data_IF_051669662590
#
_entry.id   IF_051669662590
#
_cell.length_a   1.000
_cell.length_b   1.000
_cell.length_c   1.000
_cell.angle_alpha   90.00
_cell.angle_beta   90.00
_cell.angle_gamma   90.00
#
_symmetry.space_group_name_H-M   'P 1'
#
loop_
_entity.id
_entity.type
_entity.pdbx_description
1 polymer ?
#
# COMPACT_ATOMS: atom_id res chain seq x y z
N UNK A 1 -7.42 -10.09 2.72
CA UNK A 1 -8.37 -10.53 1.87
C UNK A 1 -7.48 -11.21 0.60
N UNK A 2 -8.10 -11.89 -0.77
CA UNK A 2 -7.61 -12.02 -2.12
C UNK A 2 -6.48 -11.21 -2.42
N UNK A 3 -7.14 -9.61 -2.59
CA UNK A 3 -6.69 -8.29 -3.15
C UNK A 3 -5.38 -8.07 -1.90
N UNK A 4 -5.17 -7.79 -0.99
CA UNK A 4 -3.87 -8.06 -0.07
C UNK A 4 -3.02 -8.85 -0.57
N UNK A 5 -3.30 -9.91 -0.67
CA UNK A 5 -2.46 -10.94 -1.13
C UNK A 5 -2.05 -10.85 -2.58
N UNK A 6 -2.98 -10.45 -3.49
CA UNK A 6 -2.41 -10.47 -5.08
C UNK A 6 -1.88 -9.32 -4.89
N UNK A 7 -2.26 -8.58 -4.37
CA UNK A 7 -1.44 -6.93 -4.39
C UNK A 7 -0.31 -6.96 -3.47
N UNK A 8 -0.28 -7.60 -2.37
CA UNK A 8 0.89 -7.38 -1.88
C UNK A 8 2.15 -8.67 -2.47
N UNK A 9 1.77 -9.56 -3.24
CA UNK A 9 2.74 -10.49 -3.88
C UNK A 9 2.92 -9.65 -5.29
N UNK A 10 2.41 -8.75 -6.01
CA UNK A 10 2.25 -8.20 -7.05
C UNK A 10 4.10 -6.85 -6.98
N UNK A 11 3.49 -6.54 -5.46
CA UNK A 11 4.44 -5.53 -5.14
C UNK A 11 5.62 -5.80 -4.36
N UNK A 12 5.62 -7.40 -4.00
CA UNK A 12 6.69 -8.07 -3.51
C UNK A 12 7.44 -7.94 -5.06
N UNK A 13 7.19 -8.66 -5.79
CA UNK A 13 7.77 -9.78 -7.20
C UNK A 13 8.25 -8.14 -7.70
N UNK A 14 7.60 -7.24 -7.80
CA UNK A 14 8.04 -5.99 -8.52
C UNK A 14 7.12 -6.04 -9.91
N UNK A 15 6.11 -6.09 -10.17
CA UNK A 15 5.31 -6.08 -11.59
C UNK A 15 4.12 -5.17 -11.35
N UNK A 16 4.20 -3.92 -12.01
CA UNK A 16 3.63 -2.93 -12.15
C UNK A 16 3.25 -2.21 -10.75
N UNK A 17 4.34 -2.43 -10.01
CA UNK A 17 4.68 -2.01 -8.49
C UNK A 17 3.93 -0.84 -8.09
N UNK A 18 4.20 -0.02 -8.89
CA UNK A 18 3.75 1.69 -8.70
C UNK A 18 2.30 1.35 -8.93
N UNK A 19 1.82 1.09 -10.05
CA UNK A 19 0.12 1.14 -9.90
C UNK A 19 -0.77 0.13 -8.56
N UNK A 20 0.47 -1.25 -8.62
CA UNK A 20 -0.17 -1.98 -7.45
C UNK A 20 -0.25 -1.41 -6.20
N UNK A 21 1.20 -0.40 -5.74
CA UNK A 21 0.89 0.08 -4.53
C UNK A 21 0.20 1.04 -4.23
N UNK A 22 -0.12 1.94 -5.57
CA UNK A 22 -1.45 3.02 -5.45
C UNK A 22 -2.32 2.32 -5.08
N UNK A 23 -2.95 1.21 -5.36
CA UNK A 23 -4.39 0.80 -5.43
C UNK A 23 -3.87 0.14 -3.72
N UNK A 24 -2.83 -0.73 -3.46
CA UNK A 24 -2.89 -1.21 -2.36
C UNK A 24 -3.12 -0.14 -1.26
N UNK A 25 -2.30 1.27 -1.14
CA UNK A 25 -2.48 2.20 -0.61
C UNK A 25 -3.96 2.75 -0.14
N UNK A 26 -4.97 2.74 -1.47
CA UNK A 26 -6.36 2.98 -1.39
C UNK A 26 -6.96 2.20 -0.53
N UNK A 27 -6.79 1.03 -0.51
CA UNK A 27 -7.52 -0.05 0.03
C UNK A 27 -7.36 -0.08 1.39
N UNK A 28 -6.13 0.49 1.95
CA UNK A 28 -5.32 0.48 3.46
C UNK A 28 -6.05 1.92 4.13
N UNK A 29 -6.12 2.84 3.48
CA UNK A 29 -6.97 4.04 3.61
C UNK A 29 -8.54 4.11 3.64
N UNK A 30 -8.32 3.11 2.74
CA UNK A 30 -10.47 3.02 2.86
C UNK A 30 -11.21 1.48 4.27
N UNK A 31 -9.92 0.83 4.40
CA UNK A 31 -9.98 -0.36 5.19
C UNK A 31 -10.05 0.67 7.20
N UNK A 32 -8.61 1.33 6.61
CA UNK A 32 -8.65 2.24 8.07
C UNK A 32 -10.23 2.78 8.49
N UNK A 33 -10.83 3.62 7.43
CA UNK A 33 -12.06 4.51 7.71
C UNK A 33 -13.02 3.79 7.97
N UNK A 34 -12.87 2.50 7.32
CA UNK A 34 -14.26 1.42 7.43
C UNK A 34 -14.10 0.89 9.33
N UNK A 35 -13.52 0.59 9.46
CA UNK A 35 -12.77 -0.27 11.13
C UNK A 35 -12.12 0.67 11.75
N UNK A 36 -11.33 1.72 11.57
CA UNK A 36 -10.82 2.63 12.95
C UNK A 36 -11.42 4.20 12.65
N UNK A 37 -11.59 4.64 11.52
CA UNK A 37 -11.72 6.05 11.49
C UNK A 37 -13.51 6.70 11.94
N UNK A 38 -14.06 5.48 11.72
CA UNK A 38 -15.37 5.86 13.02
C UNK A 38 -15.70 5.63 14.11
N UNK A 39 -14.85 5.43 14.84
CA UNK A 39 -14.31 4.79 16.31
C UNK A 39 -13.40 6.17 17.21
N UNK A 40 -11.97 6.59 16.04
CA UNK A 40 -11.03 8.14 16.54
C UNK A 40 -10.63 8.23 15.36
N UNK A 41 -10.24 9.18 14.94
CA UNK A 41 -9.56 10.53 13.59
C UNK A 41 -8.38 10.06 13.70
N UNK A 42 -7.34 9.64 14.75
CA UNK A 42 -6.22 9.17 15.16
C UNK A 42 -6.00 8.18 15.25
N UNK A 43 -5.12 7.47 14.51
CA UNK A 43 -4.35 6.05 14.33
C UNK A 43 -4.16 5.61 15.99
N UNK A 44 -3.39 6.26 16.39
CA UNK A 44 -3.27 6.26 17.77
C UNK A 44 -4.17 5.73 18.71
N UNK A 45 -5.55 6.27 18.76
CA UNK A 45 -6.68 6.10 19.90
C UNK A 45 -7.58 5.18 19.29
N UNK A 46 -7.17 4.74 17.88
CA UNK A 46 -8.34 3.70 17.53
C UNK A 46 -7.35 2.63 17.08
N UNK A 47 -6.23 2.60 17.45
CA UNK A 47 -5.65 0.77 17.43
C UNK A 47 -5.92 0.66 15.64
N UNK A 48 -5.21 1.65 14.84
CA UNK A 48 -5.49 2.18 13.25
C UNK A 48 -4.31 2.09 12.58
N UNK A 49 -2.76 2.05 13.57
CA UNK A 49 -1.54 2.37 13.36
C UNK A 49 -1.17 1.63 12.36
N UNK A 50 -1.43 0.47 12.40
CA UNK A 50 -0.94 -0.70 11.30
C UNK A 50 -1.54 0.08 9.76
N UNK A 51 -2.53 0.25 9.43
CA UNK A 51 -3.76 0.85 8.53
C UNK A 51 -3.15 2.16 7.62
N UNK A 52 -2.90 3.01 8.80
CA UNK A 52 -2.21 3.55 8.80
C UNK A 52 -1.01 3.61 8.03
N UNK A 53 0.15 3.03 8.88
CA UNK A 53 1.41 2.56 8.10
C UNK A 53 1.67 1.74 6.55
N UNK A 54 0.73 1.13 6.42
CA UNK A 54 0.59 0.30 5.44
C UNK A 54 0.38 1.42 3.74
N UNK A 55 -0.49 1.76 4.46
CA UNK A 55 -1.10 3.10 3.64
C UNK A 55 -0.14 3.72 3.08
N UNK A 56 0.75 4.47 4.01
CA UNK A 56 1.79 5.58 3.60
C UNK A 56 2.81 4.82 2.97
N UNK A 57 3.57 3.21 3.92
CA UNK A 57 4.26 2.80 3.27
C UNK A 57 4.16 2.46 1.71
N UNK A 58 3.05 2.12 1.45
CA UNK A 58 2.38 1.58 -0.08
C UNK A 58 2.65 2.95 -0.70
N UNK A 59 2.05 4.34 -0.40
CA UNK A 59 2.36 5.13 -0.83
C UNK A 59 3.47 5.54 -1.46
N UNK A 60 4.14 5.49 -0.60
CA UNK A 60 6.16 5.52 -0.64
C UNK A 60 6.45 4.88 -1.43
N UNK A 61 5.87 3.13 -1.52
CA UNK A 61 6.52 2.61 -2.43
C UNK A 61 5.92 2.86 -4.25
N UNK A 62 4.37 3.42 -4.20
CA UNK A 62 4.06 4.24 -5.55
C UNK A 62 4.45 5.18 -5.71
N UNK A 63 4.82 6.30 -4.84
CA UNK A 63 5.71 7.63 -5.61
C UNK A 63 7.29 6.89 -6.25
N UNK A 64 7.81 6.22 -4.56
CA UNK A 64 9.40 5.86 -5.38
C UNK A 64 9.88 4.61 -7.03
N UNK A 65 8.64 4.13 -6.89
CA UNK A 65 8.56 2.76 -7.49
C UNK A 65 9.06 1.68 -7.34
N UNK A 66 9.44 1.14 -8.52
CA UNK A 66 9.99 -0.69 -8.45
C UNK A 66 12.04 -0.24 -7.55
N UNK A 67 12.22 -1.03 -6.77
CA UNK A 67 13.71 -1.63 -6.49
C UNK A 67 14.47 -2.29 -7.81
N UNK A 68 15.81 -2.31 -7.33
CA UNK A 68 16.88 -2.91 -8.41
C UNK A 68 16.64 -4.70 -8.78
N UNK A 69 15.69 -4.81 -8.25
CA UNK A 69 15.58 -6.10 -8.40
C UNK A 69 14.25 -6.34 -8.97
N UNK A 70 13.27 -5.49 -9.36
CA UNK A 70 11.69 -5.43 -10.04
C UNK A 70 12.18 -6.31 -11.32
N UNK A 71 10.85 -7.06 -11.12
CA UNK A 71 10.56 -7.92 -12.76
C UNK A 71 10.33 -7.03 -14.01
N UNK A 72 9.69 -5.92 -13.36
CA UNK A 72 9.56 -4.94 -14.41
C UNK A 72 10.10 -3.91 -14.62
N UNK A 73 10.99 -4.04 -14.54
CA UNK A 73 12.45 -2.70 -14.94
C UNK A 73 12.30 -1.86 -16.24
N UNK A 74 11.79 -1.13 -16.84
CA UNK A 74 11.88 -0.09 -17.43
C UNK A 74 12.83 0.71 -17.19
N UNK A 75 14.17 0.93 -17.76
CA UNK A 75 15.41 1.69 -17.84
C UNK A 75 14.29 3.06 -17.68
N UNK A 76 14.55 3.90 -16.86
CA UNK A 76 14.38 5.45 -17.10
C UNK A 76 15.02 6.03 -18.09
N UNK A 77 14.23 5.99 -19.28
CA UNK A 77 14.92 7.28 -20.56
C UNK A 77 15.38 8.22 -19.91
#
# INVERSE_FOLDING_TARGET
GPIELVGGALVMVGLATRWAAFLCSGLMAFAYWMAHGFKALLPLVNQGELAALYCFAFLWIAAHGPGMWSLDRTPRA
#
